data_IF_591698571420
#
_entry.id   IF_591698571420
#
_cell.length_a   1.000
_cell.length_b   1.000
_cell.length_c   1.000
_cell.angle_alpha   90.00
_cell.angle_beta   90.00
_cell.angle_gamma   90.00
#
_symmetry.space_group_name_H-M   'P 1'
#
loop_
_entity.id
_entity.type
_entity.pdbx_description
1 polymer ?
#
# COMPACT_ATOMS: atom_id res chain seq x y z
N UNK A 1 14.64 6.28 -12.49
CA UNK A 1 13.62 6.93 -12.21
C UNK A 1 12.15 6.02 -11.96
N UNK A 2 11.80 5.81 -10.90
CA UNK A 2 10.45 5.22 -10.22
C UNK A 2 9.75 5.66 -10.14
N UNK A 3 9.27 7.19 -10.47
CA UNK A 3 7.79 7.78 -10.98
C UNK A 3 7.43 7.06 -11.93
N UNK A 4 7.83 6.31 -13.01
CA UNK A 4 6.71 6.23 -14.30
C UNK A 4 6.91 4.63 -13.93
N UNK A 5 6.41 3.72 -13.26
CA UNK A 5 6.10 2.41 -12.76
C UNK A 5 4.49 2.27 -12.93
N UNK A 6 3.91 1.50 -13.90
CA UNK A 6 2.74 1.17 -13.84
C UNK A 6 1.92 0.73 -12.41
N UNK A 7 3.20 -0.33 -12.31
CA UNK A 7 2.52 -0.82 -10.83
C UNK A 7 3.63 -0.77 -10.01
N UNK A 8 3.49 -0.99 -8.84
CA UNK A 8 3.98 -0.69 -7.73
C UNK A 8 3.15 -1.91 -6.61
N UNK A 9 3.74 -2.75 -5.55
CA UNK A 9 3.25 -3.41 -4.59
C UNK A 9 3.23 -2.45 -3.95
N UNK A 10 2.56 -3.28 -3.11
CA UNK A 10 2.10 -2.19 -1.06
C UNK A 10 1.85 -3.44 -0.77
N UNK A 11 2.29 -3.21 0.76
CA UNK A 11 1.07 -3.86 1.76
C UNK A 11 1.16 -2.99 3.00
N UNK A 12 0.02 -3.45 3.90
CA UNK A 12 -0.39 -3.15 4.91
C UNK A 12 0.49 -3.40 6.22
N UNK A 13 1.02 -1.98 7.62
CA UNK A 13 1.70 -2.93 8.67
C UNK A 13 1.03 -4.36 8.97
N UNK A 14 -0.26 -4.11 9.16
CA UNK A 14 -1.11 -5.01 10.12
C UNK A 14 -1.05 -6.43 9.40
N UNK A 15 -1.40 -6.44 7.86
CA UNK A 15 -0.95 -7.72 7.19
C UNK A 15 0.16 -8.08 7.06
N UNK A 16 1.41 -7.52 6.88
CA UNK A 16 2.74 -8.17 7.43
C UNK A 16 2.85 -9.04 8.74
N UNK A 17 2.23 -8.17 9.84
CA UNK A 17 2.40 -8.77 11.52
C UNK A 17 1.45 -10.51 11.09
N UNK A 18 0.09 -9.67 10.52
CA UNK A 18 -0.57 -11.31 9.89
C UNK A 18 0.33 -12.46 9.12
N UNK A 19 0.94 -12.26 7.87
CA UNK A 19 1.60 -12.67 7.62
C UNK A 19 2.94 -14.00 8.23
N UNK A 20 3.83 -12.73 9.16
CA UNK A 20 4.63 -13.17 10.05
C UNK A 20 4.04 -14.31 11.49
N UNK A 21 3.14 -13.91 11.66
CA UNK A 21 2.25 -14.68 13.23
C UNK A 21 1.58 -16.50 12.02
N UNK A 22 1.32 -16.07 10.83
CA UNK A 22 0.69 -17.35 10.37
C UNK A 22 2.36 -18.36 10.09
N UNK A 23 3.19 -17.79 9.52
CA UNK A 23 4.56 -18.62 9.26
C UNK A 23 5.22 -18.58 10.30
N UNK A 24 5.31 -18.21 11.82
CA UNK A 24 5.80 -18.30 13.11
C UNK A 24 4.93 -20.04 13.22
N UNK A 25 3.75 -19.67 13.29
CA UNK A 25 2.63 -20.98 13.78
C UNK A 25 2.62 -22.00 12.97
N UNK A 26 2.85 -21.78 11.24
CA UNK A 26 3.00 -22.64 10.38
C UNK A 26 4.32 -22.93 9.71
N UNK A 27 5.66 -23.56 10.57
CA UNK A 27 7.34 -23.37 10.59
C UNK A 27 6.91 -24.00 8.77
N UNK A 28 7.95 -23.36 7.84
CA UNK A 28 7.91 -24.20 6.97
C UNK A 28 9.12 -23.83 6.08
N UNK A 29 10.46 -24.62 6.26
CA UNK A 29 11.94 -24.21 6.05
C UNK A 29 12.24 -24.10 4.54
N UNK A 30 13.11 -23.15 4.41
CA UNK A 30 13.16 -22.55 3.17
C UNK A 30 12.07 -22.49 1.67
N UNK A 31 10.75 -21.61 2.51
CA UNK A 31 9.57 -21.24 2.32
C UNK A 31 10.25 -19.36 1.53
N UNK A 32 9.72 -19.18 0.53
CA UNK A 32 9.77 -17.87 0.50
C UNK A 32 8.25 -17.32 0.02
N UNK A 33 7.67 -16.00 1.03
CA UNK A 33 6.41 -15.95 0.74
C UNK A 33 5.96 -14.43 0.09
N UNK A 34 5.87 -14.12 -0.75
CA UNK A 34 5.93 -12.65 -1.04
C UNK A 34 4.46 -11.88 -0.33
N UNK A 35 5.02 -10.94 0.08
CA UNK A 35 3.97 -9.95 0.90
C UNK A 35 3.49 -8.90 0.68
N UNK A 36 2.57 -8.57 -0.06
CA UNK A 36 1.80 -7.99 -0.97
C UNK A 36 0.51 -8.08 -0.99
N UNK A 37 -0.33 -6.49 -1.19
CA UNK A 37 -2.19 -6.31 -1.26
C UNK A 37 -2.15 -7.23 -2.45
N UNK A 38 -3.35 -7.19 -2.98
CA UNK A 38 -4.12 -7.35 -4.16
C UNK A 38 -4.16 -6.44 -5.76
N UNK A 39 -3.98 -5.22 -5.62
CA UNK A 39 -4.01 -4.00 -5.81
C UNK A 39 -2.88 -3.25 -6.47
N UNK A 40 -1.81 -4.19 -7.13
CA UNK A 40 -0.91 -3.34 -7.90
C UNK A 40 -1.26 -2.21 -8.54
N UNK A 41 -1.05 -0.88 -7.69
CA UNK A 41 -1.21 0.34 -8.36
C UNK A 41 -0.53 0.89 -9.03
N UNK A 42 -0.35 2.34 -9.37
CA UNK A 42 0.29 3.31 -10.10
C UNK A 42 1.00 4.01 -8.58
N UNK A 43 2.16 4.87 -8.73
CA UNK A 43 2.70 5.72 -7.33
C UNK A 43 1.39 7.15 -7.68
N UNK A 44 1.39 7.55 -8.59
CA UNK A 44 0.80 8.61 -9.03
C UNK A 44 -0.89 8.72 -8.84
N UNK A 45 -2.08 7.51 -8.68
CA UNK A 45 -2.99 7.20 -8.32
C UNK A 45 -3.37 7.09 -6.63
N UNK A 46 -2.05 6.55 -6.08
CA UNK A 46 -2.02 6.09 -4.42
C UNK A 46 -1.73 7.64 -3.98
N UNK A 47 -0.91 8.37 -4.47
CA UNK A 47 -0.75 10.12 -4.05
C UNK A 47 -2.15 10.83 -4.47
N UNK A 48 -2.54 10.85 -5.05
CA UNK A 48 -4.01 11.62 -5.65
C UNK A 48 -4.66 10.89 -4.68
N UNK A 49 -5.10 10.04 -4.08
CA UNK A 49 -5.98 8.95 -3.51
C UNK A 49 -5.81 9.79 -1.76
N UNK A 50 -4.18 9.64 -1.27
CA UNK A 50 -4.23 9.85 -0.08
C UNK A 50 -4.29 11.43 0.09
N UNK A 51 -3.81 12.40 -1.26
CA UNK A 51 -4.35 13.58 -1.07
C UNK A 51 -5.46 13.82 -0.37
N UNK A 52 -6.42 13.08 -1.55
CA UNK A 52 -7.71 13.73 -1.05
C UNK A 52 -8.43 13.08 -0.08
N UNK A 53 -7.98 11.77 0.48
CA UNK A 53 -8.15 11.20 2.10
C UNK A 53 -7.94 12.42 2.69
N UNK A 54 -6.73 12.59 2.91
CA UNK A 54 -6.11 13.92 3.41
C UNK A 54 -7.20 15.25 3.75
N UNK A 55 -7.23 15.54 2.63
CA UNK A 55 -8.31 17.10 2.72
C UNK A 55 -9.25 17.15 3.21
N UNK A 56 -10.26 15.70 2.51
CA UNK A 56 -11.37 15.83 3.07
C UNK A 56 -11.47 15.12 4.78
N UNK A 57 -10.50 15.09 5.46
CA UNK A 57 -10.49 14.53 6.74
C UNK A 57 -10.05 16.03 7.34
N UNK A 58 -9.20 16.80 6.76
CA UNK A 58 -8.53 17.97 7.10
C UNK A 58 -8.34 19.08 5.82
N UNK A 59 -9.17 19.75 5.70
CA UNK A 59 -8.99 20.41 4.20
C UNK A 59 -8.20 21.76 4.84
N UNK A 60 -7.34 22.27 3.93
CA UNK A 60 -6.00 22.77 4.10
C UNK A 60 -4.83 22.61 4.75
N UNK A 61 -5.02 21.31 5.59
CA UNK A 61 -3.93 20.11 5.43
C UNK A 61 -2.34 20.04 4.80
N UNK A 62 -2.95 20.02 3.83
CA UNK A 62 -1.54 19.69 2.38
C UNK A 62 -1.50 21.53 1.74
N UNK A 63 -0.61 22.15 2.21
CA UNK A 63 -0.09 23.30 1.60
C UNK A 63 -0.04 22.83 0.07
N UNK A 64 -0.17 23.65 -0.91
CA UNK A 64 -0.17 23.74 -2.52
C UNK A 64 0.95 23.94 -2.49
N UNK A 65 1.74 22.95 -1.94
CA UNK A 65 3.43 22.50 -2.93
C UNK A 65 3.21 21.90 -4.01
N UNK A 66 3.34 23.54 -4.89
CA UNK A 66 4.10 23.45 -6.60
C UNK A 66 5.23 23.10 -7.12
N UNK A 67 5.27 21.57 -5.96
CA UNK A 67 5.86 20.47 -6.99
C UNK A 67 5.05 20.10 -7.81
N UNK A 68 4.93 20.82 -9.03
CA UNK A 68 4.81 20.10 -10.63
C UNK A 68 5.45 18.68 -10.45
N UNK A 69 4.73 17.61 -10.42
CA UNK A 69 5.42 16.19 -10.40
C UNK A 69 5.91 16.41 -11.89
N UNK A 70 7.91 16.86 -11.87
CA UNK A 70 8.10 16.31 -13.31
C UNK A 70 8.03 14.89 -13.87
N UNK A 71 6.35 14.96 -13.72
CA UNK A 71 5.96 13.64 -15.09
C UNK A 71 6.28 14.32 -16.55
N UNK A 72 7.65 14.17 -16.71
CA UNK A 72 7.71 13.94 -18.21
C UNK A 72 7.27 12.57 -18.80
N UNK A 73 5.74 13.07 -19.75
CA UNK A 73 5.50 11.93 -19.90
C UNK A 73 6.33 11.18 -21.58
N UNK A 74 7.74 10.55 -20.91
CA UNK A 74 7.93 9.36 -21.65
C UNK A 74 7.72 8.42 -21.19
N UNK A 75 6.91 7.80 -22.33
CA UNK A 75 6.11 6.39 -22.66
C UNK A 75 7.55 5.52 -21.68
N UNK A 76 7.79 5.32 -20.73
CA UNK A 76 8.72 4.61 -20.26
C UNK A 76 8.41 2.58 -20.59
N UNK A 77 9.48 2.35 -21.24
CA UNK A 77 9.26 0.86 -22.21
C UNK A 77 8.28 0.20 -20.44
N UNK A 78 7.65 -0.36 -21.50
CA UNK A 78 6.68 -1.79 -20.75
C UNK A 78 7.50 -2.86 -20.31
N UNK A 79 9.34 -2.86 -20.56
CA UNK A 79 9.81 -3.94 -20.40
C UNK A 79 10.43 -3.49 -19.12
N UNK A 80 9.68 -4.48 -17.97
CA UNK A 80 10.31 -3.93 -16.59
C UNK A 80 9.30 -3.63 -15.62
N UNK A 81 8.13 -3.93 -15.84
CA UNK A 81 6.77 -3.83 -15.00
C UNK A 81 6.42 -5.18 -14.66
N UNK A 82 6.29 -4.74 -13.25
CA UNK A 82 6.37 -7.08 -13.07
C UNK A 82 5.39 -6.67 -11.46
N UNK A 83 4.37 -7.47 -11.73
CA UNK A 83 2.97 -8.07 -10.96
C UNK A 83 3.72 -8.93 -9.77
N UNK A 84 3.59 -8.82 -8.41
CA UNK A 84 3.89 -9.62 -7.55
C UNK A 84 2.51 -10.62 -7.10
N UNK A 85 2.33 -11.71 -7.53
CA UNK A 85 1.37 -12.82 -6.62
C UNK A 85 1.84 -12.99 -5.60
N UNK A 86 0.32 -12.86 -4.33
CA UNK A 86 1.01 -12.93 -2.86
C UNK A 86 -0.31 -14.63 -2.85
N UNK A 87 -0.49 -15.00 -4.42
CA UNK A 87 -1.01 -16.52 -3.79
C UNK A 87 -0.41 -17.53 -2.88
N UNK A 88 0.84 -17.74 -2.65
CA UNK A 88 1.25 -18.54 -2.06
C UNK A 88 1.20 -18.88 -0.44
N UNK A 89 1.22 -16.87 0.13
CA UNK A 89 0.61 -16.61 1.34
C UNK A 89 -0.68 -17.24 1.74
N UNK A 90 -1.51 -16.46 0.36
CA UNK A 90 -2.93 -16.98 1.19
C UNK A 90 -3.00 -18.20 0.71
N UNK A 91 -2.47 -18.79 0.44
CA UNK A 91 -2.63 -20.83 0.03
C UNK A 91 -2.58 -21.87 1.34
N UNK A 92 -1.12 -21.22 1.71
CA UNK A 92 -0.34 -22.26 2.65
C UNK A 92 -0.23 -21.55 3.76
N UNK A 93 -0.21 -20.20 4.26
CA UNK A 93 -0.62 -19.76 5.41
C UNK A 93 -1.53 -19.14 5.85
N UNK A 94 -2.60 -19.19 5.01
CA UNK A 94 -3.76 -18.91 5.25
C UNK A 94 -4.28 -17.84 5.65
N UNK A 95 -3.20 -16.39 5.38
CA UNK A 95 -3.40 -15.05 5.36
C UNK A 95 -4.53 -14.78 4.39
N UNK A 96 -5.75 -14.10 5.61
CA UNK A 96 -6.56 -13.13 4.62
C UNK A 96 -6.16 -11.96 5.11
N UNK A 97 -5.96 -11.21 3.87
CA UNK A 97 -5.57 -9.57 3.56
C UNK A 97 -6.97 -8.46 4.93
N UNK A 98 -6.43 -7.99 5.41
CA UNK A 98 -7.45 -6.68 6.01
C UNK A 98 -7.26 -5.84 5.11
N UNK A 99 -6.58 -5.46 4.83
CA UNK A 99 -5.99 -4.33 4.03
C UNK A 99 -5.77 -4.95 1.77
N UNK A 100 -6.72 -5.12 1.44
CA UNK A 100 -6.50 -5.55 0.38
C UNK A 100 -5.78 -4.89 -1.02
N UNK A 101 -6.26 -3.42 -0.70
CA UNK A 101 -6.01 -2.35 -1.42
C UNK A 101 -5.10 -1.04 -0.68
N UNK A 102 -4.84 -0.65 -1.88
CA UNK A 102 -3.87 0.97 -1.16
C UNK A 102 -5.68 1.66 -0.60
N UNK A 103 -6.08 1.80 -1.35
CA UNK A 103 -7.47 2.26 -0.73
C UNK A 103 -7.71 1.96 1.02
N UNK A 104 -7.76 0.24 0.84
CA UNK A 104 -8.44 0.08 2.40
C UNK A 104 -7.31 0.50 3.27
N UNK A 105 -6.08 0.09 2.75
CA UNK A 105 -4.77 0.45 3.81
C UNK A 105 -4.83 1.76 4.07
N UNK A 106 -4.98 2.37 3.04
CA UNK A 106 -4.64 4.21 3.49
C UNK A 106 -6.27 4.94 4.04
N UNK A 107 -7.25 4.05 4.18
CA UNK A 107 -8.63 4.16 4.96
C UNK A 107 -8.36 4.01 6.38
N UNK A 108 -7.47 2.75 6.94
CA UNK A 108 -7.40 1.95 7.65
C UNK A 108 -6.23 2.80 8.55
N UNK A 109 -5.53 3.69 8.10
CA UNK A 109 -4.25 4.33 8.63
C UNK A 109 -4.85 6.02 8.70
N UNK A 110 -5.69 6.42 7.97
CA UNK A 110 -6.45 7.52 8.46
C UNK A 110 -7.08 7.47 9.88
N UNK A 111 -8.23 6.35 9.67
CA UNK A 111 -9.03 6.22 10.97
C UNK A 111 -8.24 5.47 12.10
N UNK A 112 -6.78 5.19 12.22
CA UNK A 112 -6.42 4.94 13.57
C UNK A 112 -5.77 6.12 13.69
N UNK A 113 -5.35 7.20 12.71
CA UNK A 113 -5.02 8.60 13.31
C UNK A 113 -5.72 8.96 14.03
N UNK A 114 -7.29 9.23 13.70
CA UNK A 114 -8.25 10.01 14.29
C UNK A 114 -8.90 9.49 15.74
N UNK A 115 -8.46 7.80 16.30
CA UNK A 115 -9.22 7.38 17.02
C UNK A 115 -7.65 7.92 18.27
N UNK A 116 -6.62 8.12 17.72
CA UNK A 116 -5.50 8.92 18.85
C UNK A 116 -6.03 10.53 18.93
N UNK A 117 -6.26 11.62 18.07
CA UNK A 117 -6.60 12.69 17.96
C UNK A 117 -7.81 12.66 19.20
N UNK A 118 -8.52 11.61 19.50
CA UNK A 118 -10.12 12.08 20.31
C UNK A 118 -9.56 11.31 21.71
N UNK A 119 -8.57 10.66 22.05
CA UNK A 119 -7.59 10.01 23.59
C UNK A 119 -6.42 11.53 23.81
N UNK A 120 -6.31 12.10 23.48
CA UNK A 120 -5.65 13.60 23.41
C UNK A 120 -5.91 14.59 23.46
N UNK A 121 -7.91 15.11 23.34
CA UNK A 121 -8.35 16.29 23.24
C UNK A 121 -9.38 15.86 25.53
#
# INVERSE_FOLDING_TARGET
MRGYRQYTSRIHVEDICQALKASINLPSLGKVYNIVDDDPSPRAEVFAYARDLVENRRPGWIKQTTVQPEFFVEKGSPRGEKRVSNARMKKELGVRLLHPSYRSGLQGIMNFMQHYETYES
#
